data_IF_127075440344
#
_entry.id   IF_127075440344
#
_cell.length_a   1.000
_cell.length_b   1.000
_cell.length_c   1.000
_cell.angle_alpha   90.00
_cell.angle_beta   90.00
_cell.angle_gamma   90.00
#
_symmetry.space_group_name_H-M   'P 1'
#
loop_
_entity.id
_entity.type
_entity.pdbx_description
1 polymer ?
#
# COMPACT_ATOMS: atom_id res chain seq x y z
N UNK A 1 -17.36 -4.93 -11.69
CA UNK A 1 -17.82 -4.26 -12.85
C UNK A 1 -17.18 -4.08 -13.80
N UNK A 2 -17.84 -4.04 -15.45
CA UNK A 2 -17.29 -3.92 -16.50
C UNK A 2 -16.26 -3.11 -16.64
N UNK A 3 -14.26 -3.67 -16.98
CA UNK A 3 -13.47 -2.39 -17.56
C UNK A 3 -13.89 -1.75 -18.09
N UNK A 4 -13.32 -0.37 -17.91
CA UNK A 4 -13.18 0.69 -18.29
C UNK A 4 -15.47 1.06 -18.18
N UNK A 5 -15.54 0.97 -17.56
CA UNK A 5 -17.01 1.47 -17.36
C UNK A 5 -17.17 2.80 -16.30
N UNK A 6 -17.89 4.06 -16.47
CA UNK A 6 -17.42 5.21 -15.67
C UNK A 6 -17.69 4.59 -13.96
N UNK A 7 -18.17 3.80 -13.66
CA UNK A 7 -18.64 2.90 -12.23
C UNK A 7 -17.09 2.43 -11.74
N UNK A 8 -16.20 1.74 -12.76
CA UNK A 8 -14.93 1.13 -12.73
C UNK A 8 -13.83 1.99 -12.28
N UNK A 9 -13.84 3.20 -13.26
CA UNK A 9 -13.14 4.89 -13.06
C UNK A 9 -13.28 5.16 -12.06
N UNK A 10 -14.24 5.64 -11.69
CA UNK A 10 -14.99 6.44 -10.20
C UNK A 10 -14.18 4.83 -9.27
N UNK A 11 -14.31 3.99 -9.48
CA UNK A 11 -14.06 3.17 -8.00
C UNK A 11 -12.16 3.09 -7.98
N UNK A 12 -11.81 2.87 -9.08
CA UNK A 12 -10.32 3.41 -9.18
C UNK A 12 -9.73 4.57 -8.52
N UNK A 13 -10.45 6.04 -9.14
CA UNK A 13 -9.95 6.96 -8.56
C UNK A 13 -9.86 6.92 -6.80
N UNK A 14 -11.32 6.92 -6.20
CA UNK A 14 -11.28 6.93 -5.05
C UNK A 14 -10.71 5.65 -4.44
N UNK A 15 -10.20 4.72 -5.13
CA UNK A 15 -9.44 3.94 -4.44
C UNK A 15 -7.87 4.34 -4.20
N UNK A 16 -7.39 5.29 -5.25
CA UNK A 16 -5.86 5.70 -5.26
C UNK A 16 -5.77 7.07 -4.52
N UNK A 17 -7.16 7.59 -4.25
CA UNK A 17 -7.30 9.19 -2.78
C UNK A 17 -7.03 8.19 -1.85
N UNK A 18 -7.62 7.35 -1.73
CA UNK A 18 -7.49 6.28 -0.30
C UNK A 18 -6.32 5.91 -0.12
N UNK A 19 -5.33 4.94 -1.44
CA UNK A 19 -3.71 5.05 -1.01
C UNK A 19 -3.67 6.18 -0.57
N UNK A 20 -3.61 7.32 -1.21
CA UNK A 20 -2.81 8.37 -1.13
C UNK A 20 -2.60 9.20 0.56
N UNK A 21 -3.96 9.29 1.44
CA UNK A 21 -4.57 9.36 2.76
C UNK A 21 -3.64 8.22 3.21
N UNK A 22 -4.17 7.08 3.27
CA UNK A 22 -3.59 5.84 3.90
C UNK A 22 -1.92 6.37 4.00
N UNK A 23 -0.52 6.98 3.04
CA UNK A 23 0.50 6.68 2.63
C UNK A 23 0.37 7.80 3.77
N UNK A 24 -0.02 9.21 3.51
CA UNK A 24 -0.02 10.41 4.44
C UNK A 24 -0.20 10.57 5.34
N UNK A 25 -0.78 9.89 6.11
CA UNK A 25 -1.22 9.37 7.63
C UNK A 25 -0.13 8.20 8.33
N UNK A 26 0.05 7.22 7.67
CA UNK A 26 1.64 6.47 8.17
C UNK A 26 2.78 7.49 8.15
N UNK A 27 3.07 8.66 7.11
CA UNK A 27 4.41 9.44 7.76
C UNK A 27 3.85 10.24 8.47
N UNK A 28 2.45 10.80 8.66
CA UNK A 28 2.58 11.93 9.67
C UNK A 28 2.73 11.09 11.10
N UNK A 29 2.41 9.40 11.12
CA UNK A 29 2.43 8.85 12.56
C UNK A 29 3.80 8.72 12.87
N UNK A 30 4.69 8.63 11.79
CA UNK A 30 6.24 8.65 11.69
C UNK A 30 6.58 9.88 12.14
N UNK A 31 6.47 11.20 11.19
CA UNK A 31 6.97 11.73 12.06
C UNK A 31 6.63 12.13 13.85
N UNK A 32 5.61 12.13 13.98
CA UNK A 32 5.34 12.23 15.51
C UNK A 32 6.02 10.58 16.76
N UNK A 33 6.19 9.89 15.48
CA UNK A 33 6.89 9.20 16.61
C UNK A 33 8.53 9.47 16.96
N UNK A 34 8.94 9.73 15.97
CA UNK A 34 10.29 10.53 15.58
C UNK A 34 10.43 11.75 16.62
N UNK A 35 9.67 12.65 16.53
CA UNK A 35 9.40 13.88 17.56
C UNK A 35 9.05 13.18 19.21
N UNK A 36 8.59 12.32 19.49
CA UNK A 36 8.02 11.94 20.67
C UNK A 36 9.21 11.54 21.65
N UNK A 37 10.22 10.24 20.46
CA UNK A 37 11.73 9.68 21.15
C UNK A 37 12.60 10.47 20.64
N UNK A 38 12.11 11.70 19.90
CA UNK A 38 13.60 12.57 19.97
C UNK A 38 14.79 12.41 19.49
N UNK A 39 14.79 11.48 18.02
CA UNK A 39 15.48 10.69 16.95
C UNK A 39 15.09 11.15 15.65
N UNK A 40 16.15 11.01 14.44
CA UNK A 40 16.03 11.94 13.41
C UNK A 40 15.78 10.17 12.87
N UNK A 41 15.35 9.91 11.52
CA UNK A 41 15.42 9.07 10.84
C UNK A 41 14.98 9.37 9.17
N UNK A 42 14.98 8.27 8.57
CA UNK A 42 14.59 8.32 7.04
C UNK A 42 13.65 6.94 6.88
N UNK A 43 12.68 6.90 6.18
CA UNK A 43 11.73 6.11 5.90
C UNK A 43 12.48 5.00 4.63
N UNK A 44 12.63 3.64 5.22
CA UNK A 44 13.44 2.55 4.26
C UNK A 44 11.96 2.33 3.44
N UNK A 45 10.81 1.90 3.81
CA UNK A 45 9.88 0.89 3.31
C UNK A 45 8.42 1.46 3.67
N UNK A 46 7.65 1.95 2.60
CA UNK A 46 6.02 1.63 2.72
C UNK A 46 5.47 1.55 1.66
N UNK A 47 4.56 -0.04 2.02
CA UNK A 47 3.94 -0.38 1.37
C UNK A 47 2.67 -0.86 1.57
N UNK A 48 1.42 -1.01 0.66
CA UNK A 48 0.09 -0.95 1.35
C UNK A 48 0.13 -2.85 0.90
N UNK A 49 -0.53 -3.13 1.74
CA UNK A 49 -1.03 -4.76 1.39
C UNK A 49 -2.21 -5.13 1.00
N UNK A 50 -3.06 -3.97 0.74
CA UNK A 50 -4.27 -3.72 0.71
C UNK A 50 -4.63 -2.98 -0.59
N UNK A 51 -4.59 -3.05 -2.10
CA UNK A 51 -4.91 -2.71 -3.32
C UNK A 51 -5.55 -2.81 -4.50
N UNK A 52 -5.78 -2.70 -5.51
CA UNK A 52 -6.10 -3.10 -6.84
C UNK A 52 -4.68 -2.26 -7.79
N UNK A 53 -4.04 -2.77 -8.26
CA UNK A 53 -2.96 -2.58 -9.32
C UNK A 53 -3.61 -2.67 -11.27
N UNK A 54 -3.20 -2.29 -12.20
CA UNK A 54 -2.78 -3.10 -13.15
C UNK A 54 -1.82 -3.99 -13.18
N UNK A 55 -1.94 -5.37 -14.04
CA UNK A 55 -0.62 -6.43 -14.11
C UNK A 55 -0.49 -7.06 -15.38
N UNK A 56 0.57 -7.73 -15.30
CA UNK A 56 1.01 -8.19 -16.64
C UNK A 56 1.21 -9.97 -16.26
N UNK A 57 0.55 -10.88 -16.55
CA UNK A 57 0.95 -12.28 -15.94
C UNK A 57 1.08 -13.13 -17.43
N UNK A 58 2.43 -13.27 -17.72
CA UNK A 58 2.98 -13.99 -18.79
C UNK A 58 2.28 -13.37 -19.87
N UNK A 59 1.11 -13.38 -20.88
CA UNK A 59 0.53 -13.13 -21.94
C UNK A 59 -0.89 -12.30 -21.76
N UNK A 60 -1.09 -12.29 -20.40
CA UNK A 60 -2.46 -11.71 -19.92
C UNK A 60 -2.16 -10.07 -19.49
N UNK A 61 -3.17 -9.47 -19.90
CA UNK A 61 -3.27 -7.89 -19.03
C UNK A 61 -4.36 -8.38 -18.55
N UNK A 62 -4.62 -7.69 -16.93
CA UNK A 62 -5.70 -7.62 -16.22
C UNK A 62 -5.10 -6.70 -14.70
N UNK A 63 -6.07 -6.96 -13.91
CA UNK A 63 -6.02 -5.93 -12.33
C UNK A 63 -5.43 -7.37 -11.52
N UNK A 64 -4.42 -6.66 -10.48
CA UNK A 64 -4.57 -7.74 -9.16
C UNK A 64 -4.63 -7.57 -8.10
N UNK A 65 -5.91 -7.79 -7.30
CA UNK A 65 -6.23 -7.60 -6.10
C UNK A 65 -5.50 -7.97 -5.26
N UNK A 66 -4.92 -7.35 -4.25
CA UNK A 66 -3.98 -7.94 -3.13
C UNK A 66 -4.91 -7.25 -1.56
N UNK A 67 -5.25 -8.00 -0.95
CA UNK A 67 -5.80 -8.02 0.30
C UNK A 67 -4.90 -8.84 1.45
N UNK A 68 -4.39 -8.32 2.21
CA UNK A 68 -3.65 -9.11 3.25
C UNK A 68 -2.28 -9.13 2.16
N UNK A 69 -2.14 -9.10 0.97
CA UNK A 69 -0.72 -9.38 0.31
C UNK A 69 0.16 -8.14 0.28
N UNK A 70 1.18 -8.48 0.34
CA UNK A 70 2.32 -7.72 0.43
C UNK A 70 3.16 -7.90 -1.18
N UNK A 71 3.02 -6.81 -1.95
CA UNK A 71 4.11 -7.01 -2.97
C UNK A 71 5.33 -7.41 -2.49
N UNK A 72 6.09 -7.98 -3.62
CA UNK A 72 7.20 -8.84 -3.70
C UNK A 72 8.09 -7.79 -4.62
N UNK A 73 7.42 -7.68 -6.15
CA UNK A 73 8.32 -6.69 -7.09
C UNK A 73 8.80 -5.60 -6.37
N UNK A 74 8.63 -4.84 -5.37
CA UNK A 74 8.66 -3.53 -4.96
C UNK A 74 10.43 -3.46 -4.02
N UNK A 75 10.97 -4.48 -4.48
CA UNK A 75 12.14 -4.68 -3.18
C UNK A 75 12.09 -5.02 -2.27
N UNK A 76 12.15 -4.52 -1.05
CA UNK A 76 12.06 -4.91 0.62
C UNK A 76 10.91 -5.44 0.46
N UNK A 77 10.54 -6.27 1.46
CA UNK A 77 9.31 -7.25 1.43
C UNK A 77 8.79 -6.90 3.31
N UNK A 78 7.50 -5.75 4.15
CA UNK A 78 7.66 -6.99 5.19
C UNK A 78 6.40 -7.45 5.55
N UNK A 79 6.59 -8.22 6.78
CA UNK A 79 5.67 -9.42 7.08
C UNK A 79 5.36 -9.29 8.52
N UNK A 80 4.76 -8.18 8.89
CA UNK A 80 3.71 -7.72 9.80
C UNK A 80 3.28 -8.82 10.66
N UNK A 81 3.63 -9.18 11.93
CA UNK A 81 3.43 -10.08 12.79
C UNK A 81 2.34 -9.38 13.78
N UNK A 82 1.96 -10.39 14.40
CA UNK A 82 1.22 -9.62 15.41
C UNK A 82 1.35 -9.21 16.61
N UNK A 83 0.56 -8.43 17.48
CA UNK A 83 1.46 -7.90 18.59
C UNK A 83 2.38 -8.57 19.39
N UNK A 84 3.20 -8.34 19.97
CA UNK A 84 4.00 -8.70 20.65
C UNK A 84 4.75 -10.29 20.05
N UNK A 85 4.76 -10.31 18.53
CA UNK A 85 5.03 -11.50 18.18
C UNK A 85 6.25 -10.75 17.36
N UNK A 86 7.35 -11.92 16.36
CA UNK A 86 8.47 -11.50 15.66
C UNK A 86 7.57 -10.69 14.38
N UNK A 87 8.44 -10.39 13.85
CA UNK A 87 8.15 -9.23 12.11
C UNK A 87 9.92 -9.48 11.57
#
# INVERSE_FOLDING_TARGET
MPEGSDDALRYIAEHDDALAFARINRQLISLRIMQQVKATGSPVLDVAHNFVSACQIGDQQGWLHRKGATPDDNGLVIIPGSLGDYS
#
